data_IF_253250793244
#
_entry.id   IF_253250793244
#
_cell.length_a   1.000
_cell.length_b   1.000
_cell.length_c   1.000
_cell.angle_alpha   90.00
_cell.angle_beta   90.00
_cell.angle_gamma   90.00
#
_symmetry.space_group_name_H-M   'P 1'
#
loop_
_entity.id
_entity.type
_entity.pdbx_description
1 polymer ?
#
# COMPACT_ATOMS: atom_id res chain seq x y z
N UNK A 1 15.50 18.70 15.20
CA UNK A 1 13.66 19.55 14.68
C UNK A 1 13.91 19.28 16.28
N UNK A 2 13.45 21.21 16.37
CA UNK A 2 12.22 21.34 18.11
C UNK A 2 11.10 20.96 17.07
N UNK A 3 10.07 20.78 18.11
CA UNK A 3 8.86 20.29 18.27
C UNK A 3 8.59 21.08 19.78
N UNK A 4 7.76 22.47 19.22
CA UNK A 4 7.28 23.46 20.48
C UNK A 4 6.15 22.99 20.61
N UNK A 5 5.34 22.24 20.39
CA UNK A 5 3.92 22.15 20.40
C UNK A 5 3.30 20.82 20.86
N UNK A 6 2.97 21.27 22.15
CA UNK A 6 2.61 19.69 23.08
C UNK A 6 1.17 19.55 22.78
N UNK A 7 0.66 18.27 22.55
CA UNK A 7 -0.69 18.03 23.02
C UNK A 7 -0.40 17.49 24.39
N UNK A 8 -1.48 18.19 25.12
CA UNK A 8 -1.54 18.23 26.71
C UNK A 8 -3.00 17.25 27.04
N UNK A 9 -3.35 15.94 26.05
CA UNK A 9 -3.89 15.16 26.33
C UNK A 9 -2.55 13.21 26.12
N UNK A 10 -1.73 14.03 25.61
CA UNK A 10 -0.98 12.74 25.14
C UNK A 10 0.13 12.98 25.19
N UNK A 11 1.01 13.95 25.35
CA UNK A 11 2.28 14.79 24.95
C UNK A 11 2.88 14.58 24.16
N UNK A 12 2.35 14.09 22.97
CA UNK A 12 3.03 14.32 21.82
C UNK A 12 3.72 15.67 21.44
N UNK A 13 4.45 15.37 20.68
CA UNK A 13 4.80 17.14 20.15
C UNK A 13 5.03 17.31 18.78
N UNK A 14 4.68 18.39 18.44
CA UNK A 14 4.50 18.73 16.47
C UNK A 14 5.51 19.84 16.66
N UNK A 15 5.81 19.63 15.04
CA UNK A 15 6.91 20.86 14.77
C UNK A 15 6.27 22.79 14.14
N UNK A 16 4.93 22.29 14.41
CA UNK A 16 3.81 23.36 14.10
C UNK A 16 2.78 23.46 15.01
N UNK A 17 1.84 24.63 14.97
CA UNK A 17 0.70 24.55 15.79
C UNK A 17 -0.50 24.16 14.60
N UNK A 18 -0.19 24.24 13.74
CA UNK A 18 -0.90 23.55 12.49
C UNK A 18 -1.36 22.19 12.79
N UNK A 19 -0.09 21.20 12.79
CA UNK A 19 -0.04 19.67 13.08
C UNK A 19 -0.55 19.73 14.45
N UNK A 20 -0.39 20.56 15.78
CA UNK A 20 -0.89 20.24 16.78
C UNK A 20 -2.70 20.16 16.85
N UNK A 21 -2.96 21.07 15.83
CA UNK A 21 -4.33 21.70 16.05
C UNK A 21 -5.00 20.33 14.96
N UNK A 22 -4.80 20.23 14.19
CA UNK A 22 -5.09 18.94 13.15
C UNK A 22 -5.20 17.82 14.12
N UNK A 23 -4.10 17.26 15.28
CA UNK A 23 -3.50 16.09 16.05
C UNK A 23 -4.89 16.73 16.74
N UNK A 24 -5.58 17.26 17.80
CA UNK A 24 -5.97 17.59 18.63
C UNK A 24 -7.80 16.94 18.21
N UNK A 25 -7.94 17.15 16.89
CA UNK A 25 -9.25 16.33 15.90
C UNK A 25 -9.13 14.29 16.57
N UNK A 26 -7.92 13.92 16.80
CA UNK A 26 -8.03 12.17 17.37
C UNK A 26 -8.51 12.15 18.68
N UNK A 27 -8.18 13.52 19.24
CA UNK A 27 -8.90 13.15 20.74
C UNK A 27 -10.72 13.71 20.77
N UNK A 28 -10.88 14.58 19.75
CA UNK A 28 -12.17 15.18 19.84
C UNK A 28 -13.39 14.58 19.28
N UNK A 29 -12.58 13.61 18.24
CA UNK A 29 -12.94 12.59 17.26
C UNK A 29 -13.65 13.80 16.12
N UNK A 30 -13.65 15.20 15.92
CA UNK A 30 -14.07 15.83 14.60
C UNK A 30 -13.74 15.66 13.52
N UNK A 31 -14.63 15.23 12.50
CA UNK A 31 -14.95 15.30 11.53
C UNK A 31 -14.78 16.40 10.52
N UNK A 32 -14.36 17.45 10.16
CA UNK A 32 -15.05 18.37 9.33
C UNK A 32 -15.67 17.86 8.49
N UNK A 33 -14.35 17.45 7.49
CA UNK A 33 -15.01 17.37 5.95
C UNK A 33 -15.74 16.13 5.76
N UNK A 34 -16.75 16.28 4.79
CA UNK A 34 -17.86 15.53 4.68
C UNK A 34 -17.42 14.66 2.71
N UNK A 35 -17.52 13.90 2.89
CA UNK A 35 -17.66 13.65 1.20
C UNK A 35 -18.77 13.95 0.68
N UNK A 36 -18.39 14.07 -0.89
CA UNK A 36 -19.64 14.58 -1.97
C UNK A 36 -21.02 13.65 -1.93
N UNK A 37 -20.06 11.90 -2.21
CA UNK A 37 -20.91 11.38 -2.72
C UNK A 37 -21.46 10.05 -1.69
N UNK A 38 -21.05 10.32 0.13
CA UNK A 38 -21.54 9.74 0.59
C UNK A 38 -21.41 10.27 2.09
N UNK A 39 -22.50 9.85 3.10
CA UNK A 39 -22.30 10.81 4.74
C UNK A 39 -20.70 10.10 5.10
N UNK A 40 -19.74 9.82 4.65
CA UNK A 40 -18.67 9.93 5.08
C UNK A 40 -18.07 11.16 5.73
N UNK A 41 -17.09 11.31 6.84
CA UNK A 41 -16.54 12.45 7.26
C UNK A 41 -15.53 12.01 7.53
N UNK A 42 -14.30 12.95 7.34
CA UNK A 42 -12.93 12.92 7.65
C UNK A 42 -12.44 14.01 8.49
N UNK A 43 -11.15 13.50 9.31
CA UNK A 43 -10.42 14.73 9.84
C UNK A 43 -9.14 15.66 9.45
N UNK A 44 -9.34 15.23 8.34
CA UNK A 44 -8.24 16.10 6.71
C UNK A 44 -8.46 16.25 5.78
N UNK A 45 -8.54 17.25 4.95
CA UNK A 45 -8.93 17.09 3.51
C UNK A 45 -8.58 16.40 2.48
N UNK A 46 -7.37 15.72 2.56
CA UNK A 46 -6.65 15.28 1.48
C UNK A 46 -6.96 13.92 1.97
N UNK A 47 -7.84 13.18 3.19
CA UNK A 47 -8.07 12.34 3.51
C UNK A 47 -9.02 12.20 2.65
N UNK A 48 -10.18 12.67 2.04
CA UNK A 48 -11.64 12.90 1.50
C UNK A 48 -11.32 12.84 0.36
N UNK A 49 -10.16 13.69 -0.52
CA UNK A 49 -9.60 13.38 -1.88
C UNK A 49 -9.05 12.46 -2.36
N UNK A 50 -8.61 11.84 -1.25
CA UNK A 50 -8.35 10.32 -1.40
C UNK A 50 -9.21 8.99 -1.31
N UNK A 51 -10.10 9.34 -0.27
CA UNK A 51 -11.60 8.90 -0.55
C UNK A 51 -12.15 9.03 -1.88
N UNK A 52 -12.29 10.14 -2.35
CA UNK A 52 -13.82 10.52 -3.54
C UNK A 52 -12.95 9.61 -4.20
N UNK A 53 -11.70 9.04 -4.57
CA UNK A 53 -11.38 8.25 -5.89
C UNK A 53 -12.30 6.81 -6.55
N UNK A 54 -12.20 6.48 -4.95
CA UNK A 54 -13.14 5.14 -4.53
C UNK A 54 -14.46 5.84 -5.06
N UNK A 55 -14.98 6.33 -5.44
CA UNK A 55 -16.07 6.65 -5.95
C UNK A 55 -15.73 7.10 -7.41
N UNK A 56 -15.35 8.06 -7.93
CA UNK A 56 -14.65 8.24 -9.25
C UNK A 56 -14.14 7.13 -10.18
N UNK A 57 -13.37 5.80 -9.44
CA UNK A 57 -12.33 4.89 -9.83
C UNK A 57 -11.51 5.02 -10.46
N UNK A 58 -10.92 6.76 -9.95
CA UNK A 58 -9.42 7.09 -10.23
C UNK A 58 -8.32 6.17 -9.75
N UNK A 59 -7.23 5.77 -10.25
CA UNK A 59 -6.15 4.86 -9.73
C UNK A 59 -4.94 5.60 -10.65
N UNK A 60 -4.09 6.42 -9.89
CA UNK A 60 -3.36 7.39 -10.42
C UNK A 60 -1.85 6.40 -10.72
N UNK A 61 -1.65 5.50 -9.69
CA UNK A 61 -0.75 4.77 -9.28
C UNK A 61 -0.81 3.67 -9.90
N UNK A 62 0.13 3.76 -11.04
CA UNK A 62 -0.11 2.11 -11.94
C UNK A 62 1.56 1.30 -11.95
N UNK A 63 1.36 0.11 -11.77
CA UNK A 63 2.37 -0.47 -12.10
C UNK A 63 3.59 -0.52 -13.30
N UNK A 64 4.95 -0.16 -13.02
CA UNK A 64 5.77 0.03 -14.00
C UNK A 64 5.99 -1.48 -14.50
N UNK A 65 5.42 -2.52 -14.36
CA UNK A 65 6.03 -3.71 -15.04
C UNK A 65 5.29 -3.90 -16.02
N UNK A 66 5.75 -4.34 -17.25
CA UNK A 66 5.07 -4.66 -18.57
C UNK A 66 4.12 -5.18 -18.67
N UNK A 67 4.36 -6.57 -17.65
CA UNK A 67 3.38 -7.09 -18.05
C UNK A 67 2.26 -6.96 -16.78
N UNK A 68 2.07 -6.57 -15.87
CA UNK A 68 1.04 -6.38 -14.47
C UNK A 68 0.01 -5.54 -15.05
N UNK A 69 0.01 -4.45 -15.39
CA UNK A 69 -0.99 -3.42 -16.02
C UNK A 69 -2.22 -2.86 -14.49
N UNK A 70 -1.67 -3.56 -13.57
CA UNK A 70 -2.53 -2.79 -12.28
C UNK A 70 -2.51 -1.61 -11.62
N UNK A 71 -3.48 -0.90 -11.36
CA UNK A 71 -3.40 0.23 -11.01
C UNK A 71 -4.11 0.49 -9.59
N UNK A 72 -3.64 1.29 -8.72
CA UNK A 72 -4.22 1.41 -7.16
C UNK A 72 -4.54 2.79 -7.78
N UNK A 73 -5.41 3.33 -6.15
CA UNK A 73 -6.02 4.52 -5.65
C UNK A 73 -4.67 4.80 -4.90
N UNK A 74 -3.92 3.93 -3.99
CA UNK A 74 -3.33 4.97 -3.07
C UNK A 74 -1.50 4.55 -3.25
N UNK A 75 -0.56 5.18 -3.27
CA UNK A 75 0.62 4.69 -3.48
C UNK A 75 0.93 3.57 -2.49
N UNK A 76 0.55 3.51 -1.56
CA UNK A 76 0.79 2.26 -0.27
C UNK A 76 0.52 0.58 -0.91
N UNK A 77 -0.55 1.10 -1.82
CA UNK A 77 -1.09 -0.42 -1.68
C UNK A 77 -0.15 -0.67 -3.21
N UNK A 78 0.58 0.45 -4.29
CA UNK A 78 1.02 0.15 -5.38
C UNK A 78 2.23 -0.30 -4.84
N UNK A 79 3.07 0.14 -3.66
CA UNK A 79 4.38 -0.47 -2.58
C UNK A 79 4.51 -1.97 -2.17
N UNK A 80 3.34 -2.40 -1.94
CA UNK A 80 3.06 -3.46 -1.52
C UNK A 80 2.68 -4.68 -2.18
N UNK A 81 2.52 -4.39 -3.45
CA UNK A 81 2.03 -5.09 -4.68
C UNK A 81 3.26 -5.13 -5.50
N UNK A 82 4.45 -4.22 -5.58
CA UNK A 82 5.60 -3.88 -6.07
C UNK A 82 6.73 -5.21 -4.94
N UNK A 83 6.28 -5.04 -3.90
CA UNK A 83 7.25 -5.94 -2.87
C UNK A 83 6.50 -7.47 -3.51
N UNK A 84 5.62 -7.67 -3.81
CA UNK A 84 5.07 -9.21 -4.19
C UNK A 84 5.43 -9.82 -5.65
N UNK A 85 6.24 -8.63 -6.36
CA UNK A 85 6.69 -8.76 -7.72
C UNK A 85 8.38 -8.99 -7.49
N UNK A 86 8.78 -8.42 -6.71
CA UNK A 86 10.05 -8.97 -5.91
C UNK A 86 10.24 -10.19 -5.28
N UNK A 87 9.08 -10.53 -4.64
CA UNK A 87 9.36 -11.98 -3.79
C UNK A 87 8.78 -13.17 -5.03
N UNK A 88 8.29 -13.11 -6.10
CA UNK A 88 8.27 -13.53 -7.22
C UNK A 88 9.12 -13.84 -8.32
N UNK A 89 9.99 -12.71 -8.24
CA UNK A 89 11.35 -12.19 -9.30
C UNK A 89 12.57 -13.45 -7.82
N UNK A 90 12.50 -13.21 -6.90
CA UNK A 90 13.71 -14.28 -5.86
C UNK A 90 13.33 -15.44 -5.98
N UNK A 91 11.83 -15.89 -6.23
CA UNK A 91 11.41 -16.97 -6.35
C UNK A 91 11.47 -17.88 -7.51
N UNK A 92 11.32 -17.23 -8.28
CA UNK A 92 12.14 -17.96 -9.72
C UNK A 92 13.42 -17.70 -9.75
N UNK A 93 14.34 -16.75 -9.58
CA UNK A 93 15.55 -17.48 -9.27
C UNK A 93 15.96 -18.48 -8.89
N UNK A 94 15.14 -18.79 -7.48
CA UNK A 94 15.56 -19.76 -6.79
C UNK A 94 14.86 -20.94 -6.57
N UNK A 95 14.31 -20.75 -8.50
CA UNK A 95 13.54 -22.14 -9.13
C UNK A 95 14.17 -22.42 -10.47
N UNK A 96 15.42 -22.66 -10.58
CA UNK A 96 16.25 -22.42 -12.07
C UNK A 96 15.52 -23.88 -12.69
N UNK A 97 15.32 -24.72 -12.51
CA UNK A 97 14.69 -26.04 -12.81
C UNK A 97 13.61 -26.07 -13.43
N UNK A 98 13.42 -25.91 -14.42
CA UNK A 98 11.45 -25.72 -14.79
C UNK A 98 11.09 -27.40 -15.17
N UNK A 99 9.97 -27.49 -14.91
CA UNK A 99 9.06 -28.92 -15.63
C UNK A 99 8.67 -28.14 -17.39
N UNK A 100 8.86 -29.54 -17.98
CA UNK A 100 8.51 -29.21 -19.32
C UNK A 100 7.22 -29.52 -19.72
N UNK A 101 6.58 -30.04 -19.23
CA UNK A 101 5.15 -30.71 -19.57
C UNK A 101 4.13 -29.25 -18.60
N UNK A 102 4.87 -29.24 -17.49
CA UNK A 102 3.31 -28.54 -16.80
C UNK A 102 4.42 -26.63 -16.50
N UNK A 103 5.52 -27.01 -16.73
CA UNK A 103 6.25 -25.39 -16.10
C UNK A 103 6.91 -25.18 -15.16
N UNK A 104 6.38 -25.76 -14.06
CA UNK A 104 6.33 -25.44 -12.57
C UNK A 104 7.82 -25.47 -12.43
N UNK A 105 8.31 -24.37 -11.76
CA UNK A 105 10.02 -24.27 -11.07
C UNK A 105 10.36 -25.23 -10.09
N UNK A 106 11.34 -25.55 -9.53
CA UNK A 106 11.99 -26.29 -9.02
C UNK A 106 13.52 -25.77 -8.64
N UNK A 107 13.93 -25.71 -7.03
CA UNK A 107 15.16 -25.05 -6.39
C UNK A 107 16.30 -26.47 -7.08
N UNK A 108 15.96 -27.27 -7.27
CA UNK A 108 16.80 -28.49 -7.69
C UNK A 108 16.55 -29.16 -8.56
N UNK A 109 17.96 -30.09 -9.37
CA UNK A 109 17.29 -30.79 -10.64
C UNK A 109 16.69 -32.28 -10.01
N UNK A 110 17.34 -32.47 -8.88
CA UNK A 110 16.89 -33.97 -8.25
C UNK A 110 15.51 -33.88 -8.12
N UNK A 111 14.80 -32.64 -7.66
CA UNK A 111 13.23 -32.39 -7.60
C UNK A 111 12.84 -31.90 -8.68
N UNK A 112 12.89 -31.49 -9.72
CA UNK A 112 12.53 -31.69 -10.72
C UNK A 112 12.10 -33.32 -11.70
N UNK A 113 13.48 -33.95 -11.13
CA UNK A 113 13.57 -35.28 -11.69
C UNK A 113 12.64 -36.31 -11.14
N UNK A 114 12.44 -35.94 -9.71
CA UNK A 114 11.40 -37.13 -9.13
C UNK A 114 10.19 -35.91 -9.14
N UNK A 115 10.25 -34.77 -9.72
CA UNK A 115 8.29 -35.02 -10.21
C UNK A 115 8.11 -35.01 -11.67
N UNK A 116 9.37 -34.99 -12.66
CA UNK A 116 8.74 -35.93 -13.82
C UNK A 116 9.34 -37.09 -14.39
N UNK A 117 9.47 -38.39 -13.28
CA UNK A 117 9.50 -39.32 -13.25
C UNK A 117 8.19 -40.42 -12.74
N UNK A 118 7.45 -39.44 -12.36
CA UNK A 118 5.83 -39.26 -11.85
C UNK A 118 4.81 -39.01 -13.09
#
# INVERSE_FOLDING_TARGET
EVKPHQCQQCLKSFSSNHQLVQHIRVHTGEKPYKCSYCDRRFKQLSHVQQHTRLHTGERPYKCHLPDCGRAFIQLSNLQQHLRNHDAQVERAKNRPFHCNICGKGFATESSLRTHTSK
#
